data_IF_902846990400
#
_entry.id   IF_902846990400
#
_cell.length_a   1.000
_cell.length_b   1.000
_cell.length_c   1.000
_cell.angle_alpha   90.00
_cell.angle_beta   90.00
_cell.angle_gamma   90.00
#
_symmetry.space_group_name_H-M   'P 1'
#
loop_
_entity.id
_entity.type
_entity.pdbx_description
1 polymer ?
#
# COMPACT_ATOMS: atom_id res chain seq x y z
N UNK A 1 26.16 49.66 9.77
CA UNK A 1 25.07 48.62 9.39
C UNK A 1 25.07 47.36 9.34
N UNK A 2 26.07 46.62 10.26
CA UNK A 2 25.90 45.00 10.17
C UNK A 2 25.06 43.99 11.88
N UNK A 3 24.60 45.30 12.53
CA UNK A 3 23.68 44.86 13.69
C UNK A 3 22.18 43.78 13.22
N UNK A 4 21.75 44.63 11.90
CA UNK A 4 20.22 43.73 11.06
C UNK A 4 20.68 42.45 10.72
N UNK A 5 21.73 42.27 10.41
CA UNK A 5 22.63 41.10 9.73
C UNK A 5 22.74 39.95 10.65
N UNK A 6 23.20 40.42 12.38
CA UNK A 6 22.95 39.43 13.09
C UNK A 6 21.43 38.99 14.18
N UNK A 7 21.16 39.96 13.72
CA UNK A 7 19.57 39.72 14.05
C UNK A 7 18.71 38.64 13.04
N UNK A 8 19.04 38.93 11.84
CA UNK A 8 18.86 38.13 10.45
C UNK A 8 18.97 36.70 10.51
N UNK A 9 20.55 36.63 10.65
CA UNK A 9 21.05 35.35 10.49
C UNK A 9 20.70 34.77 12.12
N UNK A 10 20.80 35.55 12.88
CA UNK A 10 19.91 34.52 14.43
C UNK A 10 18.74 34.19 14.38
N UNK A 11 18.18 34.78 13.66
CA UNK A 11 16.43 34.66 13.60
C UNK A 11 16.11 33.26 12.28
N UNK A 12 17.22 33.15 11.30
CA UNK A 12 17.37 32.26 10.60
C UNK A 12 18.07 30.65 11.35
N UNK A 13 18.99 30.77 11.98
CA UNK A 13 19.45 29.78 12.38
C UNK A 13 18.26 29.36 13.41
N UNK A 14 17.36 29.91 14.31
CA UNK A 14 16.70 29.85 15.44
C UNK A 14 15.47 29.06 14.71
N UNK A 15 14.91 29.69 13.32
CA UNK A 15 14.11 28.65 12.53
C UNK A 15 14.16 27.44 11.58
N UNK A 16 15.64 27.36 11.79
CA UNK A 16 16.54 25.90 11.48
C UNK A 16 16.63 24.81 12.56
N UNK A 17 16.97 25.08 13.80
CA UNK A 17 16.85 24.92 14.78
C UNK A 17 15.30 24.23 15.43
N UNK A 18 14.16 25.29 14.80
CA UNK A 18 13.12 24.73 15.20
C UNK A 18 12.37 23.79 14.10
N UNK A 19 13.05 23.61 12.88
CA UNK A 19 12.39 23.06 12.19
C UNK A 19 13.01 21.62 12.46
N UNK A 20 14.19 21.13 12.95
CA UNK A 20 15.13 20.15 13.11
C UNK A 20 14.81 19.74 14.60
N UNK A 21 14.22 20.00 15.58
CA UNK A 21 13.80 19.87 16.97
C UNK A 21 12.34 19.62 16.76
N UNK A 22 11.12 19.64 15.83
CA UNK A 22 10.05 19.90 15.99
C UNK A 22 9.80 19.39 14.53
N UNK A 23 10.57 19.43 13.47
CA UNK A 23 10.17 18.29 12.07
C UNK A 23 10.39 16.93 12.34
N UNK A 24 8.67 16.36 11.97
CA UNK A 24 8.28 15.12 12.16
C UNK A 24 9.39 14.17 10.69
N UNK A 25 10.77 14.88 10.49
CA UNK A 25 11.55 13.48 9.30
C UNK A 25 11.09 12.18 9.90
N UNK A 26 10.01 11.88 9.53
CA UNK A 26 9.67 10.08 9.60
C UNK A 26 9.57 9.53 7.93
N UNK A 27 11.36 9.30 8.07
CA UNK A 27 11.42 8.27 6.52
C UNK A 27 11.01 6.94 7.67
N UNK A 28 9.74 6.52 7.09
CA UNK A 28 9.45 5.01 7.39
C UNK A 28 10.75 3.94 6.69
N UNK A 29 11.55 3.95 7.21
CA UNK A 29 12.82 2.90 6.84
C UNK A 29 12.29 1.81 8.13
N UNK A 30 11.71 1.08 7.74
CA UNK A 30 12.04 -0.34 8.29
C UNK A 30 12.90 -1.44 7.16
N UNK A 31 13.97 -1.42 6.77
CA UNK A 31 14.67 -2.01 7.42
C UNK A 31 14.66 -3.65 7.46
N UNK A 32 15.01 -3.73 6.47
CA UNK A 32 15.59 -5.42 5.98
C UNK A 32 15.95 -6.05 7.27
N UNK A 33 15.74 -7.73 7.83
CA UNK A 33 16.12 -7.99 8.46
C UNK A 33 16.10 -9.28 8.09
N UNK A 34 17.06 -10.34 7.71
CA UNK A 34 17.29 -11.64 6.98
C UNK A 34 17.10 -12.97 8.09
N UNK A 35 16.31 -13.79 7.81
CA UNK A 35 16.14 -15.61 8.40
C UNK A 35 16.33 -15.38 9.96
N UNK A 36 14.97 -15.55 10.08
CA UNK A 36 15.43 -17.16 11.40
C UNK A 36 13.91 -17.99 11.54
N UNK A 37 14.14 -19.20 11.56
CA UNK A 37 12.79 -20.09 11.06
C UNK A 37 13.23 -20.17 12.83
N UNK A 38 11.40 -20.35 13.18
CA UNK A 38 10.95 -20.95 14.50
C UNK A 38 9.32 -21.52 14.36
N UNK A 39 9.70 -22.83 13.58
CA UNK A 39 8.54 -23.84 13.78
C UNK A 39 8.43 -23.95 14.83
N UNK A 40 7.50 -23.52 15.75
CA UNK A 40 6.57 -23.99 17.00
C UNK A 40 5.49 -24.98 17.00
N UNK A 41 5.23 -26.27 16.95
CA UNK A 41 3.89 -26.82 16.69
C UNK A 41 3.23 -26.87 18.21
N UNK A 42 1.92 -25.45 17.89
CA UNK A 42 1.08 -25.22 18.67
C UNK A 42 0.35 -23.98 19.48
N UNK A 43 0.90 -22.75 17.90
CA UNK A 43 0.30 -21.79 18.02
C UNK A 43 -0.68 -21.75 17.45
N UNK A 44 -2.16 -22.01 17.71
CA UNK A 44 -3.49 -21.81 16.92
C UNK A 44 -2.71 -19.88 16.69
N UNK A 45 -2.48 -19.80 16.05
CA UNK A 45 -1.99 -18.47 15.15
C UNK A 45 -3.51 -18.09 14.63
N UNK A 46 -4.15 -17.00 15.13
CA UNK A 46 -5.53 -16.18 14.84
C UNK A 46 -5.03 -16.49 13.22
N UNK A 47 -6.35 -17.22 13.09
CA UNK A 47 -6.18 -17.78 11.37
C UNK A 47 -5.75 -16.48 10.50
N UNK A 48 -5.16 -17.11 9.91
CA UNK A 48 -4.57 -15.38 9.37
C UNK A 48 -5.42 -15.36 7.99
N UNK A 49 -6.73 -14.74 7.65
CA UNK A 49 -7.58 -14.47 6.92
C UNK A 49 -6.74 -13.39 6.03
N UNK A 50 -7.08 -13.48 5.12
CA UNK A 50 -6.89 -12.73 3.76
C UNK A 50 -7.64 -11.18 3.85
N UNK A 51 -8.47 -11.34 4.62
CA UNK A 51 -9.25 -10.02 4.85
C UNK A 51 -8.50 -8.91 5.63
N UNK A 52 -8.00 -9.80 6.57
CA UNK A 52 -6.91 -9.08 7.45
C UNK A 52 -5.63 -8.96 7.12
N UNK A 53 -4.84 -9.48 6.45
CA UNK A 53 -3.73 -9.04 5.35
C UNK A 53 -4.43 -7.92 4.68
N UNK A 54 -4.98 -7.78 3.90
CA UNK A 54 -5.49 -6.43 3.06
C UNK A 54 -6.47 -5.21 3.86
N UNK A 55 -6.61 -5.75 5.07
CA UNK A 55 -7.33 -4.47 5.58
C UNK A 55 -5.72 -3.48 6.71
N UNK A 56 -4.64 -4.47 6.82
CA UNK A 56 -3.48 -4.09 6.88
C UNK A 56 -2.68 -3.64 6.26
N UNK A 57 -2.91 -4.30 5.09
CA UNK A 57 -2.15 -3.73 3.32
C UNK A 57 -2.58 -1.94 3.33
N UNK A 58 -4.06 -2.01 3.18
CA UNK A 58 -4.98 -0.73 2.82
C UNK A 58 -4.60 0.68 4.42
N UNK A 59 -4.50 0.03 5.04
CA UNK A 59 -4.08 0.80 6.74
C UNK A 59 -2.58 1.41 6.53
N UNK A 60 -2.12 1.00 5.50
CA UNK A 60 -0.46 1.39 5.16
C UNK A 60 -0.43 1.93 4.21
N UNK A 61 -1.35 2.16 3.51
CA UNK A 61 -1.49 3.00 2.14
C UNK A 61 -1.46 5.09 2.37
N UNK A 62 -1.12 6.01 1.92
CA UNK A 62 -1.13 7.37 1.86
C UNK A 62 -2.07 7.88 1.29
N UNK A 63 -2.87 9.17 2.08
CA UNK A 63 -4.31 9.48 1.56
C UNK A 63 -4.64 9.26 0.09
N UNK A 64 -3.19 9.64 -0.81
CA UNK A 64 -3.50 9.70 -1.96
C UNK A 64 -3.50 8.69 -2.88
N UNK A 65 -2.83 7.40 -2.12
CA UNK A 65 -2.98 6.01 -2.80
C UNK A 65 -3.99 5.49 -2.49
N UNK A 66 -4.71 5.64 -0.87
CA UNK A 66 -6.43 5.60 -0.83
C UNK A 66 -7.11 5.37 -1.65
N UNK A 67 -7.37 7.52 -2.26
CA UNK A 67 -8.16 8.07 -2.85
C UNK A 67 -8.10 7.35 -4.62
N UNK A 68 -6.71 7.11 -4.61
CA UNK A 68 -6.87 5.67 -6.06
C UNK A 68 -7.22 4.67 -6.14
N UNK A 69 -7.03 3.91 -4.96
CA UNK A 69 -7.49 2.87 -4.88
C UNK A 69 -9.44 2.19 -4.57
N UNK A 70 -9.59 3.58 -3.85
CA UNK A 70 -11.25 3.68 -4.04
C UNK A 70 -11.94 4.16 -5.39
N UNK A 71 -11.28 4.80 -6.17
CA UNK A 71 -11.58 4.98 -7.30
C UNK A 71 -11.68 3.91 -8.37
N UNK A 72 -10.35 3.09 -8.22
CA UNK A 72 -10.52 1.66 -8.88
C UNK A 72 -11.39 0.67 -8.49
N UNK A 73 -11.83 0.99 -7.11
CA UNK A 73 -12.70 -0.41 -6.63
C UNK A 73 -13.98 0.60 -6.99
N UNK A 74 -14.34 1.65 -6.85
CA UNK A 74 -16.00 2.17 -6.80
C UNK A 74 -16.03 2.20 -8.49
N UNK A 75 -15.30 1.96 -9.46
CA UNK A 75 -15.54 1.62 -10.64
C UNK A 75 -16.75 0.64 -10.56
N UNK A 76 -17.61 1.09 -11.79
CA UNK A 76 -18.50 0.21 -11.43
C UNK A 76 -18.99 -0.53 -12.79
N UNK A 77 -18.79 -2.33 -13.39
CA UNK A 77 -19.17 -2.86 -13.99
C UNK A 77 -20.01 -3.18 -14.24
N UNK A 78 -20.44 -3.45 -15.49
CA UNK A 78 -21.91 -4.53 -15.86
C UNK A 78 -21.21 -5.44 -16.37
N UNK A 79 -20.35 -5.85 -16.88
CA UNK A 79 -19.82 -7.27 -17.59
C UNK A 79 -19.17 -7.30 -16.58
N UNK A 80 -18.77 -9.01 -16.93
CA UNK A 80 -17.72 -9.92 -16.10
C UNK A 80 -16.24 -9.78 -16.48
N UNK A 81 -15.92 -9.24 -18.08
CA UNK A 81 -14.71 -8.87 -18.71
C UNK A 81 -14.17 -7.76 -18.41
N UNK A 82 -14.81 -6.95 -18.00
CA UNK A 82 -14.84 -5.59 -17.22
C UNK A 82 -14.64 -5.63 -15.82
N UNK A 83 -15.25 -6.81 -15.20
CA UNK A 83 -14.50 -6.99 -13.45
C UNK A 83 -13.40 -7.33 -13.75
N UNK A 84 -12.94 -8.31 -14.43
CA UNK A 84 -11.91 -8.88 -14.56
C UNK A 84 -10.17 -7.93 -15.06
N UNK A 85 -10.75 -7.18 -15.82
CA UNK A 85 -10.31 -5.68 -16.00
C UNK A 85 -10.24 -4.74 -14.81
N UNK A 86 -11.00 -4.56 -14.09
CA UNK A 86 -10.47 -4.11 -12.45
C UNK A 86 -10.04 -4.64 -12.19
N UNK A 87 -10.21 -6.02 -11.50
CA UNK A 87 -9.10 -6.80 -10.86
C UNK A 87 -7.65 -6.96 -11.12
N UNK A 88 -7.61 -7.00 -12.36
CA UNK A 88 -6.11 -6.72 -13.31
C UNK A 88 -5.73 -4.70 -12.68
N UNK A 89 -6.46 -4.20 -13.15
CA UNK A 89 -6.00 -2.71 -12.29
C UNK A 89 -5.46 -2.73 -11.03
N UNK A 90 -6.59 -3.57 -10.05
CA UNK A 90 -6.32 -3.35 -8.87
C UNK A 90 -4.78 -4.18 -8.70
N UNK A 91 -4.62 -5.10 -9.02
CA UNK A 91 -3.07 -6.00 -8.87
C UNK A 91 -2.15 -4.78 -9.32
N UNK A 92 -2.35 -4.49 -10.43
CA UNK A 92 -0.94 -3.72 -11.03
C UNK A 92 -0.96 -2.16 -9.96
N UNK A 93 -2.33 -1.80 -9.48
CA UNK A 93 -2.32 -0.54 -8.20
C UNK A 93 -0.94 -1.49 -7.22
N UNK A 94 -1.14 -2.27 -6.82
CA UNK A 94 -0.73 -3.00 -5.67
C UNK A 94 1.18 -3.72 -6.07
N UNK A 95 1.07 -3.90 -7.15
CA UNK A 95 2.34 -4.15 -7.51
C UNK A 95 3.49 -2.70 -7.82
N UNK A 96 2.90 -2.07 -8.55
CA UNK A 96 3.47 -0.39 -9.18
C UNK A 96 3.49 0.40 -8.62
N UNK A 97 2.26 0.48 -7.58
CA UNK A 97 2.37 1.64 -6.85
C UNK A 97 2.71 1.71 -5.47
N UNK A 98 2.08 0.05 -4.41
CA UNK A 98 2.28 0.45 -3.00
C UNK A 98 4.00 -0.83 -2.78
N UNK A 99 4.01 -1.75 -4.32
CA UNK A 99 5.15 -2.87 -4.02
C UNK A 99 5.04 -3.66 -2.90
N UNK A 100 3.82 -4.00 -2.70
CA UNK A 100 2.98 -5.50 -1.28
C UNK A 100 2.88 -6.01 -2.86
N UNK A 101 3.48 -7.64 -2.24
CA UNK A 101 2.92 -8.44 -2.99
C UNK A 101 1.49 -9.13 -2.76
N UNK A 102 1.56 -9.50 -1.64
CA UNK A 102 0.29 -10.13 -0.84
C UNK A 102 -0.87 -9.79 -1.15
N UNK A 103 -1.75 -8.60 -1.30
CA UNK A 103 -2.89 -8.10 -2.01
C UNK A 103 -2.62 -8.22 -3.78
N UNK A 104 -1.48 -8.09 -4.63
CA UNK A 104 -1.39 -8.17 -5.28
C UNK A 104 -1.77 -9.82 -6.10
N UNK A 105 -1.13 -10.91 -5.65
CA UNK A 105 -1.29 -11.98 -5.99
C UNK A 105 -3.03 -12.77 -5.65
N UNK A 106 -3.12 -11.98 -4.43
CA UNK A 106 -5.05 -11.86 -4.18
C UNK A 106 -5.78 -11.84 -5.49
N UNK A 107 -5.67 -9.98 -5.95
CA UNK A 107 -6.48 -10.07 -6.93
C UNK A 107 -6.17 -10.40 -8.31
N UNK A 108 -5.17 -10.99 -8.85
CA UNK A 108 -4.28 -11.69 -9.79
C UNK A 108 -4.93 -12.68 -9.72
N UNK A 109 -5.42 -13.32 -8.63
CA UNK A 109 -5.70 -14.75 -8.28
C UNK A 109 -7.52 -14.82 -9.01
N UNK A 110 -7.74 -13.89 -8.06
CA UNK A 110 -9.36 -13.56 -8.64
C UNK A 110 -9.64 -13.26 -10.14
N UNK A 111 -8.98 -12.55 -10.53
CA UNK A 111 -8.88 -12.67 -11.89
C UNK A 111 -8.64 -13.43 -13.09
N UNK A 112 -7.57 -14.36 -12.52
CA UNK A 112 -7.33 -15.71 -13.24
C UNK A 112 -8.47 -16.95 -12.97
N UNK A 113 -9.69 -16.48 -11.79
CA UNK A 113 -10.95 -17.19 -11.44
C UNK A 113 -11.97 -16.99 -12.55
N UNK A 114 -12.12 -15.74 -12.67
CA UNK A 114 -13.25 -14.70 -13.49
C UNK A 114 -12.95 -15.24 -14.77
N UNK A 115 -11.84 -15.22 -15.36
CA UNK A 115 -11.35 -15.72 -16.57
C UNK A 115 -11.77 -17.33 -16.85
N UNK A 116 -11.50 -17.88 -16.04
CA UNK A 116 -11.13 -19.56 -16.01
C UNK A 116 -13.21 -19.69 -16.19
N UNK A 117 -13.55 -19.02 -15.47
CA UNK A 117 -15.47 -18.94 -15.30
C UNK A 117 -16.29 -18.64 -16.74
N UNK A 118 -16.10 -17.54 -17.19
CA UNK A 118 -15.96 -16.98 -18.79
C UNK A 118 -15.81 -18.51 -19.91
N UNK A 119 -14.30 -18.82 -19.94
CA UNK A 119 -14.35 -19.98 -20.64
C UNK A 119 -15.20 -20.86 -20.26
N UNK A 120 -15.20 -21.35 -18.77
CA UNK A 120 -16.28 -22.51 -18.68
C UNK A 120 -17.66 -22.83 -19.26
N UNK A 121 -17.72 -21.48 -19.66
CA UNK A 121 -19.06 -21.34 -20.19
C UNK A 121 -19.52 -21.57 -21.86
N UNK A 122 -18.53 -22.11 -22.31
CA UNK A 122 -18.38 -21.80 -23.99
C UNK A 122 -18.10 -22.78 -24.77
N UNK A 123 -18.26 -24.40 -23.54
CA UNK A 123 -18.10 -25.42 -24.31
C UNK A 123 -19.68 -26.55 -24.08
N UNK A 124 -20.65 -25.83 -23.83
CA UNK A 124 -22.14 -26.52 -23.45
C UNK A 124 -22.88 -26.32 -24.72
#
# INVERSE_FOLDING_TARGET
MKRTQWLLAGGALLLVFLIVTFGNFVPEKKATTPSAAAMGPNATSPAISIDTILALAVSQLTEAQKISFSNLKDKKVTDEAGQLAVYHDLAHFWRDTIGIFEPYAWYEAEAARLEKSEKSLTFA
#
